data_IF_670218299987
#
_entry.id   IF_670218299987
#
_cell.length_a   1.000
_cell.length_b   1.000
_cell.length_c   1.000
_cell.angle_alpha   90.00
_cell.angle_beta   90.00
_cell.angle_gamma   90.00
#
_symmetry.space_group_name_H-M   'P 1'
#
loop_
_entity.id
_entity.type
_entity.pdbx_description
1 polymer ?
#
# COMPACT_ATOMS: atom_id res chain seq x y z
N UNK A 1 14.46 4.26 4.86
CA UNK A 1 12.94 4.21 4.24
C UNK A 1 12.30 2.85 4.47
N UNK A 2 11.52 2.71 5.13
CA UNK A 2 10.45 1.60 6.05
C UNK A 2 9.51 1.74 5.53
N UNK A 3 9.23 0.40 4.93
CA UNK A 3 8.01 -0.04 4.09
C UNK A 3 6.83 -0.71 5.07
N UNK A 4 5.77 -0.23 5.09
CA UNK A 4 4.31 -1.13 5.91
C UNK A 4 3.39 -1.61 5.42
N UNK A 5 3.30 -2.77 4.61
CA UNK A 5 2.65 -3.62 3.80
C UNK A 5 1.16 -3.32 4.60
N UNK A 6 0.93 -3.01 5.87
CA UNK A 6 -0.35 -3.22 6.44
C UNK A 6 -1.53 -1.72 6.29
N UNK A 7 -0.42 -0.70 6.45
CA UNK A 7 -0.92 0.36 5.46
C UNK A 7 -1.11 1.03 3.71
N UNK A 8 -0.54 0.22 2.87
CA UNK A 8 -0.14 -0.06 2.01
C UNK A 8 -1.31 -0.58 0.79
N UNK A 9 -1.97 0.86 0.07
CA UNK A 9 -3.49 -0.18 -0.68
C UNK A 9 -3.31 0.06 -2.26
N UNK A 10 -1.95 0.16 -2.59
CA UNK A 10 -1.16 -0.83 -3.73
C UNK A 10 -1.69 0.79 -5.14
N UNK A 11 -1.95 2.09 -4.56
CA UNK A 11 -2.16 2.99 -5.61
C UNK A 11 -1.02 3.15 -6.55
N UNK A 12 0.45 2.18 -6.00
CA UNK A 12 1.67 2.90 -6.90
C UNK A 12 1.76 4.08 -7.11
N UNK A 13 1.24 5.21 -6.38
CA UNK A 13 1.87 6.86 -6.30
C UNK A 13 3.53 7.02 -5.93
N UNK A 14 3.53 6.13 -5.30
CA UNK A 14 5.45 6.20 -4.35
C UNK A 14 6.27 5.75 -5.58
N UNK A 15 5.56 4.47 -6.80
CA UNK A 15 6.32 4.06 -7.82
C UNK A 15 6.53 4.90 -9.21
N UNK A 16 5.22 5.86 -8.95
CA UNK A 16 5.46 7.07 -9.82
C UNK A 16 6.12 8.79 -9.57
N UNK A 17 6.32 8.87 -8.59
CA UNK A 17 6.81 9.76 -7.98
C UNK A 17 8.45 9.65 -7.63
N UNK A 18 8.78 8.64 -8.06
CA UNK A 18 10.17 8.18 -7.63
C UNK A 18 11.03 8.49 -8.43
N UNK A 19 11.66 9.79 -8.57
CA UNK A 19 12.57 10.49 -9.40
C UNK A 19 13.94 9.49 -9.40
N UNK A 20 14.34 8.30 -8.64
CA UNK A 20 15.21 7.71 -8.95
C UNK A 20 14.77 6.23 -9.47
N UNK A 21 13.75 6.08 -9.84
CA UNK A 21 13.35 5.04 -10.04
C UNK A 21 13.55 3.62 -9.53
N UNK A 22 13.68 3.73 -8.20
CA UNK A 22 13.52 2.64 -7.08
C UNK A 22 12.92 1.65 -6.47
N UNK A 23 11.64 2.08 -7.40
CA UNK A 23 10.58 1.72 -6.27
C UNK A 23 9.94 0.72 -7.41
N UNK A 24 9.89 -0.38 -6.94
CA UNK A 24 8.40 -1.43 -8.07
C UNK A 24 7.43 -2.13 -7.23
N UNK A 25 6.34 -2.06 -7.79
CA UNK A 25 5.41 -3.11 -7.63
C UNK A 25 5.06 -4.03 -8.68
N UNK A 26 5.16 -5.59 -8.40
CA UNK A 26 4.64 -6.08 -9.05
C UNK A 26 3.65 -7.40 -8.46
N UNK A 27 2.78 -7.71 -9.45
CA UNK A 27 1.50 -8.20 -9.08
C UNK A 27 1.84 -9.89 -9.21
N UNK A 28 1.61 -10.78 -8.03
CA UNK A 28 1.54 -12.21 -8.10
C UNK A 28 0.72 -12.93 -7.50
N UNK A 29 0.90 -14.31 -7.61
CA UNK A 29 -0.10 -15.21 -7.01
C UNK A 29 -0.36 -14.58 -5.56
N UNK A 30 0.75 -14.40 -5.22
CA UNK A 30 0.79 -13.91 -3.00
C UNK A 30 -0.31 -12.81 -2.92
N UNK A 31 -0.15 -11.74 -4.26
CA UNK A 31 -0.80 -10.18 -3.90
C UNK A 31 0.19 -9.64 -4.96
N UNK A 32 0.31 -7.98 -4.22
CA UNK A 32 0.67 -6.91 -4.63
C UNK A 32 2.30 -6.75 -3.76
N UNK A 33 3.85 -7.53 -4.60
CA UNK A 33 4.55 -7.41 -4.01
C UNK A 33 5.51 -6.07 -4.11
N UNK A 34 5.85 -5.56 -3.40
CA UNK A 34 6.88 -4.37 -3.27
C UNK A 34 8.27 -3.82 -2.86
N UNK A 35 9.11 -3.84 -3.79
CA UNK A 35 10.52 -3.92 -3.96
C UNK A 35 11.04 -1.67 -4.35
N UNK A 36 12.12 -1.64 -2.68
CA UNK A 36 12.66 -0.57 -2.62
C UNK A 36 14.39 -1.05 -3.07
N UNK A 37 15.35 -0.40 -4.06
CA UNK A 37 16.70 -0.59 -3.82
C UNK A 37 17.07 0.79 -3.42
N UNK A 38 17.55 0.53 -2.17
CA UNK A 38 18.18 1.75 -1.35
C UNK A 38 19.60 2.30 -2.77
N UNK A 39 20.10 1.49 -3.29
CA UNK A 39 21.54 2.01 -3.66
C UNK A 39 20.56 3.23 -5.04
N UNK A 40 19.82 3.02 -5.66
CA UNK A 40 18.92 3.64 -6.46
C UNK A 40 18.06 4.59 -6.23
N UNK A 41 18.05 4.75 -4.69
CA UNK A 41 17.17 5.95 -3.95
C UNK A 41 17.95 7.19 -3.49
N UNK A 42 17.53 8.23 -4.60
CA UNK A 42 18.04 9.65 -4.28
C UNK A 42 17.63 10.27 -2.84
N UNK A 43 16.67 9.31 -1.78
CA UNK A 43 16.49 9.63 -0.42
C UNK A 43 15.60 11.43 -0.35
N UNK A 44 14.52 11.79 -1.30
CA UNK A 44 14.27 12.67 -1.47
C UNK A 44 13.02 13.32 -0.71
N UNK A 45 12.21 11.61 -0.44
CA UNK A 45 11.11 11.78 0.15
C UNK A 45 9.36 12.14 -0.16
N UNK A 46 9.81 12.05 -1.48
CA UNK A 46 8.30 12.47 -2.42
C UNK A 46 8.01 11.14 -1.71
N UNK A 47 8.11 10.09 -2.04
CA UNK A 47 7.38 8.38 -1.83
C UNK A 47 7.22 8.35 -0.71
N UNK A 48 7.34 9.25 0.54
CA UNK A 48 6.47 9.33 1.78
C UNK A 48 5.48 10.49 1.79
N UNK A 49 6.40 11.86 1.39
CA UNK A 49 5.01 12.59 1.11
C UNK A 49 3.89 12.59 0.63
N UNK A 50 4.03 11.99 -1.09
CA UNK A 50 2.62 11.48 -1.81
C UNK A 50 2.26 10.37 -1.21
N UNK A 51 2.62 9.43 -0.16
CA UNK A 51 1.69 8.36 0.17
C UNK A 51 0.88 8.74 1.14
N UNK A 52 -0.79 8.68 0.95
CA UNK A 52 -1.78 9.26 1.61
C UNK A 52 -1.69 8.23 2.90
N UNK A 53 -1.77 6.83 2.96
CA UNK A 53 -1.88 6.40 4.42
C UNK A 53 -0.29 6.23 5.09
N UNK A 54 1.02 7.01 4.57
CA UNK A 54 1.92 7.18 4.98
C UNK A 54 2.78 5.27 5.74
N UNK A 55 2.36 4.58 4.15
CA UNK A 55 2.91 3.16 4.10
C UNK A 55 4.18 3.37 3.94
N UNK A 56 4.88 4.46 3.53
CA UNK A 56 6.36 4.54 3.33
C UNK A 56 6.82 5.80 4.28
N UNK A 57 7.82 5.73 4.99
CA UNK A 57 7.94 6.54 5.83
C UNK A 57 9.97 6.76 5.76
N UNK A 58 10.25 7.49 6.02
CA UNK A 58 11.61 8.10 6.36
C UNK A 58 11.75 7.87 7.93
N UNK A 59 13.06 6.66 7.83
CA UNK A 59 13.88 6.53 8.88
C UNK A 59 15.08 7.10 9.36
N UNK A 60 15.54 7.33 10.83
CA UNK A 60 16.61 7.98 11.25
C UNK A 60 18.01 6.90 10.40
N UNK A 61 17.88 5.87 10.10
CA UNK A 61 18.72 4.95 10.01
C UNK A 61 19.39 5.76 8.55
N UNK A 62 20.73 6.00 9.15
CA UNK A 62 21.36 6.61 7.88
C UNK A 62 22.66 5.68 7.54
N UNK A 63 22.97 4.57 8.37
CA UNK A 63 24.21 3.71 8.10
C UNK A 63 23.99 3.05 7.06
N UNK A 64 23.50 3.54 5.76
CA UNK A 64 23.94 2.56 4.57
C UNK A 64 25.11 1.80 4.00
N UNK A 65 26.09 2.40 4.42
CA UNK A 65 27.55 1.98 4.00
C UNK A 65 27.67 0.49 3.87
N UNK A 66 27.74 -0.38 2.66
CA UNK A 66 28.14 -1.59 2.95
C UNK A 66 29.41 -2.01 1.88
N UNK A 67 29.53 -3.26 1.96
CA UNK A 67 30.90 -4.20 1.13
C UNK A 67 30.37 -4.15 -0.24
N UNK A 68 31.14 -3.95 -1.28
CA UNK A 68 30.68 -4.22 -2.55
C UNK A 68 30.33 -5.10 -2.85
N UNK A 69 30.63 -6.70 -1.98
CA UNK A 69 29.38 -8.04 -2.03
C UNK A 69 28.66 -7.72 -2.08
N UNK A 70 27.72 -6.98 -1.13
CA UNK A 70 26.69 -6.64 -0.48
C UNK A 70 25.70 -5.47 -1.84
N UNK A 71 26.42 -5.31 -2.97
CA UNK A 71 25.34 -3.93 -3.58
C UNK A 71 24.38 -4.37 -3.88
N UNK A 72 23.68 -5.71 -3.84
CA UNK A 72 22.11 -5.96 -3.99
C UNK A 72 21.35 -6.18 -2.83
N UNK A 73 21.63 -6.52 -1.72
CA UNK A 73 21.66 -6.64 -0.50
C UNK A 73 20.51 -5.72 0.29
N UNK A 74 20.71 -4.00 -0.02
CA UNK A 74 20.36 -2.83 0.53
C UNK A 74 19.02 -2.82 -0.18
N UNK A 75 17.51 -3.97 0.36
CA UNK A 75 16.48 -3.61 -0.68
C UNK A 75 15.54 -3.43 0.89
N UNK A 76 14.28 -2.75 0.61
CA UNK A 76 13.41 -2.97 1.47
C UNK A 76 12.23 -3.34 0.60
N UNK A 77 11.53 -4.21 1.16
CA UNK A 77 10.60 -5.51 0.02
C UNK A 77 9.11 -5.51 1.38
N UNK A 78 8.17 -5.93 0.52
CA UNK A 78 7.14 -6.50 1.24
C UNK A 78 6.13 -6.96 0.40
N UNK A 79 4.96 -7.91 0.84
CA UNK A 79 3.78 -7.91 -0.29
C UNK A 79 2.65 -7.64 1.01
N UNK A 80 1.81 -7.23 -0.07
CA UNK A 80 0.38 -6.55 0.57
C UNK A 80 -0.43 -8.08 -0.45
N UNK A 81 -0.82 -8.52 0.93
CA UNK A 81 -2.01 -9.39 0.10
C UNK A 81 -2.92 -9.50 -0.01
N UNK A 82 -3.61 -10.65 -1.01
CA UNK A 82 -5.09 -10.57 -1.54
C UNK A 82 -5.98 -10.72 -0.19
N UNK A 83 -7.39 -10.21 -0.31
CA UNK A 83 -8.00 -10.66 0.54
C UNK A 83 -9.23 -11.02 -0.05
N UNK A 84 -10.36 -12.11 0.55
CA UNK A 84 -11.12 -12.91 -0.35
C UNK A 84 -12.55 -11.76 -0.12
N UNK A 85 -13.24 -11.06 -1.31
CA UNK A 85 -14.35 -10.08 -0.85
C UNK A 85 -15.17 -10.98 0.18
N UNK A 86 -16.00 -10.35 1.20
CA UNK A 86 -16.46 -11.23 1.99
C UNK A 86 -18.25 -11.31 1.47
N UNK A 87 -19.03 -10.17 0.31
CA UNK A 87 -19.80 -10.79 -0.61
C UNK A 87 -19.81 -11.48 -1.86
N UNK A 88 -18.33 -11.76 -2.28
CA UNK A 88 -18.62 -12.54 -3.84
C UNK A 88 -17.47 -13.58 -3.83
N UNK A 89 -16.25 -13.62 -2.76
CA UNK A 89 -14.98 -14.43 -2.58
C UNK A 89 -13.74 -13.71 -3.58
N UNK A 90 -14.05 -12.92 -4.55
CA UNK A 90 -13.44 -12.49 -5.31
C UNK A 90 -11.91 -11.50 -4.53
N UNK A 91 -10.27 -12.14 -5.21
CA UNK A 91 -9.08 -11.81 -4.47
C UNK A 91 -9.30 -10.04 -4.83
N UNK A 92 -8.94 -9.30 -3.73
CA UNK A 92 -8.98 -7.89 -3.69
C UNK A 92 -8.15 -7.39 -2.29
N UNK A 93 -6.88 -6.24 -2.95
CA UNK A 93 -6.11 -5.63 -2.41
C UNK A 93 -7.53 -4.80 -1.16
N UNK A 94 -6.39 -5.87 0.01
CA UNK A 94 -6.92 -4.89 1.28
C UNK A 94 -7.41 -3.22 1.37
N UNK A 95 -8.68 -2.77 1.58
CA UNK A 95 -8.73 -1.26 2.32
C UNK A 95 -7.97 -1.15 3.78
N UNK A 96 -6.84 -0.41 3.54
CA UNK A 96 -5.81 -0.37 4.72
C UNK A 96 -7.27 1.21 5.89
N UNK A 97 -6.49 0.73 7.04
CA UNK A 97 -7.52 1.56 7.92
C UNK A 97 -7.33 2.92 8.35
N UNK A 98 -5.87 3.21 7.71
CA UNK A 98 -5.52 4.66 7.18
C UNK A 98 -5.80 5.38 6.41
N UNK A 99 -6.14 4.56 5.04
CA UNK A 99 -7.18 5.28 4.38
C UNK A 99 -8.65 5.64 4.64
N UNK A 100 -9.49 4.39 5.56
CA UNK A 100 -10.72 4.80 6.09
C UNK A 100 -10.40 6.31 6.99
N UNK A 101 -9.48 6.66 7.96
CA UNK A 101 -9.02 7.80 8.35
C UNK A 101 -9.15 9.04 7.90
N UNK A 102 -8.93 9.03 6.46
CA UNK A 102 -8.50 10.22 5.57
C UNK A 102 -10.39 10.18 5.10
N UNK A 103 -10.90 9.25 4.45
CA UNK A 103 -11.95 9.13 4.09
C UNK A 103 -13.03 9.58 5.07
N UNK A 104 -13.08 9.36 6.45
CA UNK A 104 -13.90 9.47 6.86
C UNK A 104 -14.04 10.08 8.57
N UNK A 105 -14.82 10.67 8.82
CA UNK A 105 -14.84 11.04 10.36
C UNK A 105 -14.39 10.27 11.66
N UNK A 106 -14.72 8.96 11.26
CA UNK A 106 -14.36 7.69 12.09
C UNK A 106 -14.46 6.38 11.37
N UNK A 107 -14.17 5.28 12.43
CA UNK A 107 -14.83 3.56 12.03
C UNK A 107 -16.18 3.70 12.74
N UNK A 108 -16.91 3.69 12.01
CA UNK A 108 -18.34 2.96 12.22
C UNK A 108 -18.40 1.89 11.89
N UNK A 109 -19.49 1.38 12.62
CA UNK A 109 -19.60 -0.68 11.75
C UNK A 109 -19.92 -0.60 10.22
N UNK A 110 -20.34 0.58 9.91
CA UNK A 110 -20.67 0.45 8.25
C UNK A 110 -19.57 0.40 7.37
N UNK A 111 -18.38 1.31 7.81
CA UNK A 111 -16.92 1.62 7.18
C UNK A 111 -16.32 0.59 7.43
N UNK A 112 -16.29 -0.49 8.60
CA UNK A 112 -15.95 -1.49 8.87
C UNK A 112 -16.51 -2.91 7.92
N UNK A 113 -17.47 -2.65 7.69
CA UNK A 113 -18.43 -3.67 6.69
C UNK A 113 -17.87 -3.67 5.22
N UNK A 114 -17.76 -2.33 4.93
CA UNK A 114 -17.71 -1.76 3.47
C UNK A 114 -15.95 -2.05 3.12
N UNK A 115 -14.80 -2.14 4.36
CA UNK A 115 -13.41 -2.56 3.49
C UNK A 115 -13.41 -3.84 3.20
N UNK A 116 -14.32 -4.67 3.81
CA UNK A 116 -14.33 -6.26 3.15
C UNK A 116 -14.83 -6.51 1.96
N UNK A 117 -15.32 -5.68 1.28
CA UNK A 117 -16.11 -5.83 0.06
C UNK A 117 -15.34 -4.99 -1.30
N UNK A 118 -15.59 -6.35 -2.45
CA UNK A 118 -14.52 -5.74 -3.47
C UNK A 118 -15.43 -4.15 -4.09
N UNK A 119 -15.12 -3.55 -5.24
CA UNK A 119 -15.42 -2.16 -5.74
C UNK A 119 -16.78 -2.75 -6.08
N UNK A 120 -17.17 -3.83 -6.78
CA UNK A 120 -18.14 -3.85 -7.37
C UNK A 120 -19.89 -4.56 -6.14
N UNK A 121 -19.34 -5.34 -5.15
CA UNK A 121 -20.19 -5.53 -4.21
C UNK A 121 -20.40 -4.41 -3.32
N UNK A 122 -19.13 -3.48 -3.13
CA UNK A 122 -19.11 -2.29 -2.34
C UNK A 122 -20.96 -1.47 -3.00
N UNK A 123 -20.22 -0.94 -4.04
CA UNK A 123 -21.52 0.12 -5.38
C UNK A 123 -23.05 -0.96 -5.35
N UNK A 124 -22.78 -2.30 -5.34
CA UNK A 124 -24.29 -2.85 -4.78
C UNK A 124 -25.01 -2.36 -3.63
N UNK A 125 -24.44 -2.24 -2.28
CA UNK A 125 -24.70 -2.28 -1.06
C UNK A 125 -25.21 -0.20 -1.46
N UNK A 126 -24.68 0.16 -1.74
CA UNK A 126 -24.68 1.81 -2.16
C UNK A 126 -25.98 1.85 -2.71
N UNK A 127 -26.70 1.39 -3.78
CA UNK A 127 -27.20 1.37 -4.73
C UNK A 127 -28.81 0.60 -3.82
N UNK A 128 -28.39 -0.31 -3.65
CA UNK A 128 -29.85 -1.60 -2.49
C UNK A 128 -29.80 -0.65 -1.89
N UNK A 129 -29.28 0.48 -1.09
CA UNK A 129 -30.18 1.30 0.50
C UNK A 129 -31.15 2.74 -0.59
N UNK A 130 -30.81 2.69 -1.88
CA UNK A 130 -31.74 3.90 -2.15
C UNK A 130 -33.04 3.12 -2.88
N UNK A 131 -33.55 1.91 -2.52
CA UNK A 131 -34.47 1.46 -3.23
C UNK A 131 -35.91 1.14 -1.50
N UNK A 132 -35.62 1.83 0.07
CA UNK A 132 -36.45 0.75 0.84
C UNK A 132 -36.68 2.72 1.26
#
# INVERSE_FOLDING_TARGET
MRFNASACVGCRMCEHVCAGGAIRFDEGDAGLAFTLWHNSCALCGLCSHYCPTKALTATGEWQMAHRQEDKYRQVEQGVIPLVPCSGCGTAMLPVAAELLKIGYRGISRETDRLKTLCSECRQKESIGGLRR
#
